data_IF_270336594245
#
_entry.id   IF_270336594245
#
_cell.length_a   1.000
_cell.length_b   1.000
_cell.length_c   1.000
_cell.angle_alpha   90.00
_cell.angle_beta   90.00
_cell.angle_gamma   90.00
#
_symmetry.space_group_name_H-M   'P 1'
#
loop_
_entity.id
_entity.type
_entity.pdbx_description
1 polymer ?
#
# COMPACT_ATOMS: atom_id res chain seq x y z
N UNK A 1 -0.56 29.67 11.42
CA UNK A 1 0.82 29.52 10.56
C UNK A 1 1.39 28.99 11.38
N UNK A 2 2.12 29.19 12.68
CA UNK A 2 3.04 28.87 13.46
C UNK A 2 2.93 27.16 13.68
N UNK A 3 1.58 26.39 13.75
CA UNK A 3 1.15 25.10 14.34
C UNK A 3 1.47 23.99 13.06
N UNK A 4 1.12 24.82 12.17
CA UNK A 4 1.28 24.32 10.61
C UNK A 4 2.88 24.20 10.33
N UNK A 5 3.49 24.78 10.39
CA UNK A 5 4.78 25.05 9.99
C UNK A 5 5.98 23.90 11.03
N UNK A 6 5.09 24.02 12.62
CA UNK A 6 5.92 23.00 13.25
C UNK A 6 5.59 21.34 12.68
N UNK A 7 4.17 21.08 12.09
CA UNK A 7 3.93 20.26 12.15
C UNK A 7 4.87 19.70 10.57
N UNK A 8 5.13 20.55 9.75
CA UNK A 8 5.67 20.10 8.60
C UNK A 8 7.15 19.78 9.02
N UNK A 9 7.52 21.10 9.77
CA UNK A 9 9.10 20.23 10.12
C UNK A 9 8.91 19.09 11.16
N UNK A 10 8.15 18.26 12.18
CA UNK A 10 8.29 17.80 12.54
C UNK A 10 8.11 16.31 11.52
N UNK A 11 7.17 16.84 10.71
CA UNK A 11 6.86 15.17 9.20
C UNK A 11 7.87 14.83 8.72
N UNK A 12 8.77 16.08 8.31
CA UNK A 12 9.87 16.24 7.47
C UNK A 12 11.09 14.92 8.43
N UNK A 13 11.30 15.94 9.53
CA UNK A 13 12.23 15.13 10.50
C UNK A 13 12.19 13.64 10.92
N UNK A 14 10.98 12.73 10.74
CA UNK A 14 10.25 11.77 11.08
C UNK A 14 9.96 10.81 9.13
N UNK A 15 10.49 11.79 8.58
CA UNK A 15 10.42 11.31 7.17
C UNK A 15 12.38 11.26 7.22
N UNK A 16 13.25 11.63 7.21
CA UNK A 16 14.54 11.84 7.28
C UNK A 16 14.94 10.68 8.20
N UNK A 17 14.07 10.43 9.65
CA UNK A 17 14.75 9.44 10.09
C UNK A 17 14.05 8.25 9.34
N UNK A 18 12.66 8.60 9.08
CA UNK A 18 12.38 6.94 8.83
C UNK A 18 13.48 6.27 7.13
N UNK A 19 13.85 7.40 6.37
CA UNK A 19 15.24 7.49 5.50
C UNK A 19 16.24 6.93 6.08
N UNK A 20 16.40 7.24 6.91
CA UNK A 20 17.97 6.95 7.47
C UNK A 20 17.98 5.66 8.37
N UNK A 21 17.11 5.27 8.54
CA UNK A 21 16.33 3.79 9.27
C UNK A 21 16.48 2.95 8.60
N UNK A 22 16.20 3.24 7.17
CA UNK A 22 15.90 2.00 6.66
C UNK A 22 17.05 1.48 5.58
N UNK A 23 17.72 3.03 4.91
CA UNK A 23 19.15 2.97 4.40
C UNK A 23 20.29 2.28 5.34
N UNK A 24 20.46 2.72 6.27
CA UNK A 24 21.38 2.24 7.60
C UNK A 24 21.51 0.81 7.70
N UNK A 25 20.35 0.48 7.67
CA UNK A 25 20.06 -0.79 7.85
C UNK A 25 20.42 -2.04 6.52
N UNK A 26 20.61 -1.28 5.02
CA UNK A 26 20.70 -1.80 3.85
C UNK A 26 22.22 -1.64 3.99
N UNK A 27 22.79 -0.68 4.42
CA UNK A 27 24.14 -0.67 4.56
C UNK A 27 24.78 -1.05 5.11
N UNK A 28 24.10 -1.37 6.43
CA UNK A 28 24.43 -2.58 7.63
C UNK A 28 24.72 -3.89 7.42
N UNK A 29 24.18 -4.64 6.30
CA UNK A 29 24.35 -5.80 5.38
C UNK A 29 24.67 -5.85 4.22
N UNK A 30 25.37 -4.97 3.50
CA UNK A 30 26.47 -4.43 2.42
C UNK A 30 25.56 -4.49 1.15
N UNK A 31 24.14 -3.99 1.09
CA UNK A 31 23.77 -3.57 -0.16
C UNK A 31 24.38 -2.72 -0.89
N UNK A 32 23.87 -2.17 -2.13
CA UNK A 32 24.47 -0.51 -2.47
C UNK A 32 23.24 -0.08 -2.57
N UNK A 33 23.21 0.51 -1.37
CA UNK A 33 22.19 1.89 -0.86
C UNK A 33 22.98 2.90 -0.83
N UNK A 34 24.28 2.61 -1.18
CA UNK A 34 25.19 3.98 -1.02
C UNK A 34 24.77 5.43 -1.76
N UNK A 35 24.89 6.67 -1.69
CA UNK A 35 24.46 7.44 -2.24
C UNK A 35 25.77 7.90 -3.82
N UNK A 36 27.23 7.15 -3.82
CA UNK A 36 28.00 6.92 -4.87
C UNK A 36 28.44 6.83 -5.84
N UNK A 37 27.06 5.58 -6.54
CA UNK A 37 26.86 5.22 -7.51
C UNK A 37 25.89 5.75 -8.27
N UNK A 38 25.23 6.51 -7.83
CA UNK A 38 23.45 6.76 -8.76
C UNK A 38 23.68 8.38 -9.19
N UNK A 39 23.28 8.47 -10.25
CA UNK A 39 22.68 9.26 -10.80
C UNK A 39 21.85 10.61 -9.94
N UNK A 40 21.83 11.92 -10.16
CA UNK A 40 21.63 12.82 -8.75
C UNK A 40 19.80 12.48 -8.60
N UNK A 41 19.27 12.08 -10.12
CA UNK A 41 17.85 12.09 -10.23
C UNK A 41 17.38 11.18 -9.56
N UNK A 42 17.98 9.75 -9.46
CA UNK A 42 17.78 7.99 -9.20
C UNK A 42 18.21 8.72 -7.68
N UNK A 43 19.27 9.62 -6.79
CA UNK A 43 19.44 9.85 -5.87
C UNK A 43 18.07 10.42 -5.03
N UNK A 44 17.43 11.70 -5.88
CA UNK A 44 16.68 11.89 -5.39
C UNK A 44 15.33 11.24 -5.22
N UNK A 45 15.06 10.67 -6.21
CA UNK A 45 13.69 9.42 -6.66
C UNK A 45 13.79 8.55 -5.15
N UNK A 46 14.40 7.86 -4.91
CA UNK A 46 15.47 6.99 -4.09
C UNK A 46 15.03 7.70 -2.46
N UNK A 47 15.97 8.66 -2.19
CA UNK A 47 15.53 8.95 -0.45
C UNK A 47 14.56 10.22 -0.97
N UNK A 48 14.25 10.85 -1.30
CA UNK A 48 13.07 11.93 -1.65
C UNK A 48 11.86 10.91 -1.24
N UNK A 49 12.07 9.82 -2.20
CA UNK A 49 10.60 9.11 -1.89
C UNK A 49 10.56 7.78 -0.36
N UNK A 50 11.36 7.78 -0.28
CA UNK A 50 12.03 7.34 1.50
C UNK A 50 11.29 8.40 2.41
N UNK A 51 11.66 9.35 2.16
CA UNK A 51 11.54 10.86 3.29
C UNK A 51 9.98 11.25 3.02
N UNK A 52 9.25 11.12 1.52
CA UNK A 52 8.36 11.28 1.57
C UNK A 52 7.43 10.32 2.10
N UNK A 53 7.98 9.42 2.11
CA UNK A 53 6.69 7.49 2.65
C UNK A 53 6.78 8.02 4.42
N UNK A 54 7.77 8.75 4.68
CA UNK A 54 7.84 8.84 6.13
C UNK A 54 7.02 10.24 6.78
N UNK A 55 7.12 11.08 5.87
CA UNK A 55 6.29 12.45 6.01
C UNK A 55 5.39 12.38 5.59
N UNK A 56 4.95 12.31 4.41
CA UNK A 56 3.90 12.34 4.41
C UNK A 56 2.19 11.89 5.22
N UNK A 57 2.86 10.36 5.66
CA UNK A 57 1.67 10.13 6.78
C UNK A 57 1.93 10.63 7.90
N UNK A 58 2.96 11.23 8.44
CA UNK A 58 3.21 11.55 10.00
C UNK A 58 2.55 13.32 10.00
N UNK A 59 2.54 13.58 8.69
CA UNK A 59 1.68 15.23 8.21
C UNK A 59 0.18 15.35 8.33
N UNK A 60 -0.45 13.71 7.81
CA UNK A 60 -1.48 14.01 7.65
C UNK A 60 -2.40 13.11 9.33
N UNK A 61 -1.19 12.54 10.29
CA UNK A 61 -1.58 12.40 11.54
C UNK A 61 -1.02 13.56 12.04
N UNK A 62 -0.43 14.12 12.20
CA UNK A 62 -0.56 15.52 12.91
C UNK A 62 -1.53 16.71 12.57
N UNK A 63 -1.66 17.07 11.26
CA UNK A 63 -2.75 18.29 10.88
C UNK A 63 -4.23 17.58 10.54
N UNK A 64 -4.41 16.37 10.04
CA UNK A 64 -5.15 15.47 9.69
C UNK A 64 -5.77 14.71 10.79
N UNK A 65 -5.29 14.47 11.72
CA UNK A 65 -5.16 12.96 12.63
C UNK A 65 -6.28 11.96 12.25
N UNK A 66 -5.54 11.70 11.43
CA UNK A 66 -5.62 10.33 10.57
C UNK A 66 -4.35 9.36 10.85
N UNK A 67 -4.82 8.12 11.21
CA UNK A 67 -3.82 7.42 12.01
C UNK A 67 -3.25 6.29 11.41
N UNK A 68 -4.99 6.31 10.42
CA UNK A 68 -4.52 4.85 9.26
C UNK A 68 -3.16 5.04 8.54
N UNK A 69 -2.91 5.81 7.63
CA UNK A 69 -1.38 6.38 6.87
C UNK A 69 -0.11 5.76 7.89
N UNK A 70 0.12 6.06 7.99
CA UNK A 70 1.44 6.33 9.45
C UNK A 70 1.05 4.71 10.52
N UNK A 71 0.10 4.50 10.60
CA UNK A 71 0.06 2.95 10.90
C UNK A 71 0.20 1.92 9.67
N UNK A 72 -0.10 2.04 8.59
CA UNK A 72 -0.12 1.32 7.61
C UNK A 72 1.95 1.32 7.08
N UNK A 73 2.65 2.51 7.17
CA UNK A 73 3.75 2.73 6.86
C UNK A 73 4.73 2.21 7.99
N UNK A 74 3.96 2.31 9.21
CA UNK A 74 5.21 1.51 10.77
C UNK A 74 4.83 0.43 10.38
N UNK A 75 3.58 -0.40 10.45
CA UNK A 75 3.38 -1.53 10.20
C UNK A 75 4.09 -2.35 8.92
N UNK A 76 4.21 -1.81 7.67
CA UNK A 76 5.09 -2.55 7.06
C UNK A 76 6.58 -2.20 6.74
N UNK A 77 6.74 -1.01 7.36
CA UNK A 77 8.18 -0.54 7.33
C UNK A 77 9.08 -1.46 8.77
N UNK A 78 8.31 -1.18 9.93
CA UNK A 78 9.23 -2.30 10.81
C UNK A 78 8.81 -3.53 10.59
N UNK A 79 7.97 -4.04 9.54
CA UNK A 79 8.00 -5.85 9.41
C UNK A 79 9.55 -5.90 8.36
N UNK A 80 9.48 -4.90 7.23
CA UNK A 80 10.89 -5.05 6.33
C UNK A 80 11.95 -4.92 6.77
N UNK A 81 12.69 -4.18 8.49
CA UNK A 81 13.32 -3.76 9.01
C UNK A 81 13.35 -4.84 9.84
N UNK A 82 12.59 -5.11 10.57
CA UNK A 82 12.44 -6.82 11.41
C UNK A 82 13.17 -8.07 10.86
N UNK A 83 12.18 -8.31 9.91
CA UNK A 83 12.95 -9.39 8.89
C UNK A 83 14.28 -9.01 8.63
N UNK A 84 14.20 -7.75 8.25
CA UNK A 84 16.05 -8.11 7.65
C UNK A 84 17.27 -7.96 8.69
N UNK A 85 16.74 -7.53 10.00
CA UNK A 85 17.56 -7.43 11.31
C UNK A 85 17.35 -9.47 11.76
N UNK A 86 15.87 -10.21 11.42
CA UNK A 86 16.42 -11.69 12.07
C UNK A 86 17.13 -12.24 11.44
N UNK A 87 17.59 -13.12 12.38
CA UNK A 87 18.65 -14.24 11.83
C UNK A 87 17.63 -15.25 10.83
N UNK A 88 18.33 -16.06 10.22
CA UNK A 88 20.10 -15.77 9.74
C UNK A 88 20.39 -14.40 8.74
N UNK A 89 21.47 -14.16 8.84
CA UNK A 89 21.50 -12.71 8.14
C UNK A 89 22.32 -12.75 6.56
N UNK A 90 21.58 -11.91 5.63
CA UNK A 90 21.61 -11.71 4.55
C UNK A 90 22.73 -12.73 3.90
N UNK A 91 23.12 -13.31 3.07
CA UNK A 91 24.16 -13.71 2.50
C UNK A 91 24.59 -13.36 0.92
N UNK A 92 25.44 -13.20 0.55
CA UNK A 92 25.58 -12.82 -0.81
C UNK A 92 26.53 -13.49 -1.45
N UNK A 93 25.74 -14.51 -2.68
CA UNK A 93 26.48 -15.60 -3.58
C UNK A 93 26.54 -15.24 -4.38
N UNK A 94 27.65 -15.45 -5.93
CA UNK A 94 27.44 -15.38 -7.11
C UNK A 94 26.59 -16.31 -7.75
N UNK A 95 26.09 -15.74 -8.93
CA UNK A 95 25.46 -17.17 -9.13
C UNK A 95 26.12 -18.20 -9.77
N UNK A 96 27.70 -17.72 -10.14
CA UNK A 96 28.38 -19.24 -10.42
C UNK A 96 28.73 -20.17 -9.14
N UNK A 97 28.36 -19.36 -8.23
CA UNK A 97 28.42 -20.40 -6.88
C UNK A 97 27.30 -21.44 -6.52
N UNK A 98 26.74 -21.00 -7.10
CA UNK A 98 24.96 -21.65 -7.53
C UNK A 98 24.37 -22.66 -8.72
N UNK A 99 24.82 -22.14 -9.82
CA UNK A 99 24.83 -23.05 -10.90
C UNK A 99 25.93 -23.44 -11.43
N UNK A 100 25.25 -24.81 -11.14
CA UNK A 100 26.50 -25.96 -11.70
C UNK A 100 27.34 -26.21 -13.21
N UNK A 101 26.54 -25.30 -14.11
CA UNK A 101 27.16 -25.23 -15.62
C UNK A 101 27.99 -23.59 -15.86
N UNK A 102 28.32 -22.80 -14.67
CA UNK A 102 29.08 -21.90 -14.58
C UNK A 102 30.35 -21.80 -14.11
N UNK A 103 31.56 -21.95 -14.69
CA UNK A 103 32.63 -22.22 -13.93
C UNK A 103 33.45 -20.90 -13.35
N UNK A 104 33.25 -19.77 -14.25
CA UNK A 104 33.60 -18.31 -13.76
C UNK A 104 32.83 -17.69 -13.19
N UNK A 105 33.20 -16.45 -12.40
CA UNK A 105 32.56 -15.68 -11.63
C UNK A 105 31.97 -14.61 -12.32
N UNK A 106 30.79 -14.45 -12.20
CA UNK A 106 29.62 -13.71 -13.34
C UNK A 106 29.53 -12.23 -13.07
N UNK A 107 30.26 -11.93 -11.46
CA UNK A 107 29.82 -10.83 -11.16
C UNK A 107 28.65 -10.27 -10.58
N UNK A 108 27.06 -11.35 -11.15
CA UNK A 108 26.04 -11.21 -10.42
C UNK A 108 25.81 -12.15 -9.02
N UNK A 109 25.42 -11.10 -8.25
CA UNK A 109 25.50 -11.94 -6.97
C UNK A 109 23.62 -11.77 -6.45
N UNK A 110 23.60 -12.85 -6.10
CA UNK A 110 22.32 -13.50 -5.50
C UNK A 110 22.42 -12.99 -4.13
N UNK A 111 21.08 -12.92 -3.30
CA UNK A 111 20.85 -12.52 -2.34
C UNK A 111 20.14 -13.76 -1.36
N UNK A 112 20.69 -14.93 -0.66
CA UNK A 112 19.89 -15.67 0.04
C UNK A 112 19.68 -14.55 1.81
N UNK A 113 18.09 -15.30 2.01
CA UNK A 113 17.62 -14.77 3.30
C UNK A 113 17.76 -13.15 3.60
N UNK A 114 17.49 -12.88 2.76
CA UNK A 114 17.30 -11.17 2.84
C UNK A 114 16.47 -10.71 1.86
N UNK A 115 16.92 -9.21 1.52
CA UNK A 115 15.89 -8.33 0.58
C UNK A 115 14.78 -7.69 0.57
N UNK A 116 14.24 -8.26 1.87
CA UNK A 116 13.23 -7.47 2.82
C UNK A 116 13.13 -6.28 2.22
N UNK A 117 14.47 -5.52 3.16
CA UNK A 117 14.60 -3.78 3.21
C UNK A 117 14.84 -3.23 1.43
N UNK A 118 15.36 -4.37 0.74
CA UNK A 118 15.50 -4.11 -0.79
C UNK A 118 14.11 -3.56 -1.40
N UNK A 119 13.38 -4.41 -1.08
CA UNK A 119 11.65 -4.18 -1.97
C UNK A 119 10.89 -3.51 -1.52
N UNK A 120 10.94 -3.19 0.12
CA UNK A 120 10.16 -2.24 0.62
C UNK A 120 10.88 -0.91 0.20
N UNK A 121 12.63 -0.65 -0.15
CA UNK A 121 12.75 0.88 -0.64
C UNK A 121 12.32 0.65 -2.55
N UNK A 122 12.34 -0.30 -3.31
CA UNK A 122 12.15 -0.64 -4.57
C UNK A 122 10.29 0.01 -4.81
N UNK A 123 9.83 -0.63 -3.87
CA UNK A 123 8.34 -0.12 -3.86
C UNK A 123 7.80 0.71 -3.07
N UNK A 124 8.67 2.07 -2.70
CA UNK A 124 8.66 3.26 -1.99
C UNK A 124 7.19 4.18 -2.45
N UNK A 125 6.82 4.00 -3.43
CA UNK A 125 5.90 5.02 -4.21
C UNK A 125 4.13 4.08 -3.86
N UNK A 126 4.45 2.96 -3.94
CA UNK A 126 3.28 2.02 -3.91
C UNK A 126 2.72 2.01 -2.56
N UNK A 127 3.47 1.83 -1.22
CA UNK A 127 3.72 2.49 -0.06
C UNK A 127 3.10 3.57 0.36
N UNK A 128 3.56 4.92 -0.28
CA UNK A 128 3.30 6.26 -0.38
C UNK A 128 1.60 6.26 -0.59
N UNK A 129 1.04 5.66 -2.02
CA UNK A 129 -0.45 5.52 -2.46
C UNK A 129 -1.22 4.93 -1.88
N UNK A 130 -0.89 3.69 -1.39
CA UNK A 130 -1.49 2.83 0.03
C UNK A 130 -1.75 4.00 1.28
N UNK A 131 -1.05 4.43 2.07
CA UNK A 131 -1.03 5.05 3.20
C UNK A 131 -1.69 6.02 2.72
N UNK A 132 -2.12 7.27 1.64
CA UNK A 132 -2.59 8.21 1.40
C UNK A 132 -4.30 7.54 1.28
N UNK A 133 -4.25 6.72 0.68
CA UNK A 133 -5.61 6.09 0.24
C UNK A 133 -6.08 5.74 1.25
N UNK A 134 -5.24 5.12 2.58
CA UNK A 134 -6.00 4.75 4.01
C UNK A 134 -6.37 5.66 4.47
N UNK A 135 -5.52 6.88 4.76
CA UNK A 135 -5.88 8.22 5.48
C UNK A 135 -7.47 8.59 4.47
N UNK A 136 -7.44 8.77 3.19
CA UNK A 136 -8.74 8.74 2.64
C UNK A 136 -10.02 8.18 3.00
N UNK A 137 -9.80 7.16 3.50
CA UNK A 137 -10.91 5.99 3.83
C UNK A 137 -10.77 6.17 5.43
N UNK A 138 -10.04 6.35 6.44
CA UNK A 138 -10.26 6.91 7.69
C UNK A 138 -10.95 7.73 7.99
N UNK A 139 -10.93 9.22 6.72
CA UNK A 139 -11.50 10.32 6.39
C UNK A 139 -13.07 9.91 6.50
N UNK A 140 -13.20 9.00 4.92
CA UNK A 140 -14.94 9.14 4.84
C UNK A 140 -15.74 7.99 5.86
N UNK A 141 -15.07 7.24 6.82
CA UNK A 141 -15.52 6.28 7.42
C UNK A 141 -16.11 6.85 8.47
N UNK A 142 -14.91 8.10 9.37
CA UNK A 142 -15.38 9.21 10.17
C UNK A 142 -16.14 9.80 10.02
N UNK A 143 -16.35 10.05 8.48
CA UNK A 143 -17.43 11.12 8.07
C UNK A 143 -19.02 10.47 8.27
N UNK A 144 -18.71 9.40 7.66
CA UNK A 144 -19.91 8.46 7.65
C UNK A 144 -20.56 7.40 8.82
N UNK A 145 -19.73 7.77 10.17
CA UNK A 145 -20.32 6.76 11.13
C UNK A 145 -20.63 7.72 12.25
N UNK A 146 -20.23 8.85 11.81
CA UNK A 146 -20.43 10.13 13.25
C UNK A 146 -19.95 9.31 14.83
N UNK A 147 -19.27 8.23 14.95
CA UNK A 147 -18.80 8.03 16.37
C UNK A 147 -17.48 8.46 16.53
N UNK A 148 -16.74 8.94 15.44
CA UNK A 148 -15.20 10.12 15.65
C UNK A 148 -15.53 10.96 15.15
N UNK A 149 -15.21 11.87 15.81
CA UNK A 149 -15.40 13.16 15.45
C UNK A 149 -14.18 13.73 14.15
N UNK A 150 -14.90 14.24 13.17
CA UNK A 150 -14.46 14.47 11.91
C UNK A 150 -13.22 15.97 12.03
N UNK A 151 -11.79 15.64 11.80
CA UNK A 151 -10.55 16.16 11.96
C UNK A 151 -10.53 17.74 11.97
N UNK A 152 -11.97 17.97 10.30
CA UNK A 152 -11.88 19.40 10.04
C UNK A 152 -10.93 19.68 9.06
N UNK A 153 -10.26 19.32 8.93
CA UNK A 153 -8.86 19.88 7.84
C UNK A 153 -9.19 19.61 6.76
N UNK A 154 -10.13 18.26 6.24
CA UNK A 154 -10.62 17.70 4.97
C UNK A 154 -11.52 18.41 4.16
N UNK A 155 -12.24 19.78 4.66
CA UNK A 155 -13.20 20.47 3.97
C UNK A 155 -13.46 20.50 2.16
N UNK A 156 -12.12 20.31 1.88
CA UNK A 156 -11.62 20.49 0.53
C UNK A 156 -12.27 18.95 -0.31
N UNK A 157 -12.06 17.92 0.64
CA UNK A 157 -12.16 16.48 0.12
C UNK A 157 -14.02 16.22 0.65
N UNK A 158 -14.74 17.28 1.05
CA UNK A 158 -16.06 17.07 1.24
C UNK A 158 -16.55 16.44 0.34
N UNK A 159 -16.51 17.17 -1.20
CA UNK A 159 -17.02 16.29 -1.87
C UNK A 159 -17.38 14.73 -2.17
N UNK A 160 -16.22 14.22 -1.62
CA UNK A 160 -16.07 13.01 -1.17
C UNK A 160 -17.41 12.13 -0.58
N UNK A 161 -17.11 12.57 0.36
CA UNK A 161 -18.13 13.01 1.67
C UNK A 161 -19.40 12.66 1.51
N UNK A 162 -19.50 14.29 0.76
CA UNK A 162 -21.16 14.73 0.31
C UNK A 162 -21.01 13.40 -1.21
N UNK A 163 -20.73 12.31 -1.67
CA UNK A 163 -21.00 12.01 -2.73
C UNK A 163 -22.46 11.01 -2.49
N UNK A 164 -23.44 11.34 -2.73
CA UNK A 164 -24.79 10.22 -2.16
C UNK A 164 -25.23 9.50 -3.29
N UNK A 165 -24.41 10.46 -4.80
CA UNK A 165 -25.11 10.18 -6.18
C UNK A 165 -24.82 8.49 -6.75
N UNK A 166 -25.10 7.60 -6.84
CA UNK A 166 -24.40 6.63 -7.60
C UNK A 166 -23.41 6.56 -8.57
N UNK A 167 -23.47 7.86 -9.49
CA UNK A 167 -22.49 8.37 -10.64
C UNK A 167 -20.98 8.82 -9.71
N UNK A 168 -20.90 9.56 -8.95
CA UNK A 168 -20.07 10.28 -7.99
C UNK A 168 -19.54 9.14 -7.35
N UNK A 169 -20.30 8.46 -6.73
CA UNK A 169 -19.92 6.90 -5.82
C UNK A 169 -18.67 5.89 -6.90
N UNK A 170 -19.68 5.77 -7.80
CA UNK A 170 -18.77 5.76 -9.15
C UNK A 170 -17.07 5.94 -9.25
N UNK A 171 -17.61 7.17 -9.63
CA UNK A 171 -16.40 7.97 -10.34
C UNK A 171 -15.49 7.38 -9.09
N UNK A 172 -15.56 7.70 -7.74
CA UNK A 172 -14.90 7.77 -6.70
C UNK A 172 -14.16 6.16 -6.56
N UNK A 173 -14.89 5.57 -6.70
CA UNK A 173 -14.49 3.88 -6.90
C UNK A 173 -13.64 3.75 -7.65
N UNK A 174 -13.86 3.64 -9.43
CA UNK A 174 -12.80 3.89 -10.04
C UNK A 174 -11.51 4.38 -10.06
N UNK A 175 -11.42 5.81 -9.92
CA UNK A 175 -10.46 6.30 -9.60
C UNK A 175 -9.25 5.71 -8.63
N UNK A 176 -9.84 5.16 -7.50
CA UNK A 176 -9.31 4.15 -6.36
C UNK A 176 -8.73 2.79 -6.73
N UNK A 177 -10.14 2.50 -7.62
CA UNK A 177 -9.68 1.12 -8.12
C UNK A 177 -8.41 1.26 -9.10
N UNK A 178 -8.40 2.32 -9.82
CA UNK A 178 -7.65 2.84 -11.16
C UNK A 178 -5.82 2.86 -10.33
N UNK A 179 -5.88 3.41 -9.53
CA UNK A 179 -4.98 3.76 -8.86
C UNK A 179 -4.09 2.50 -8.22
N UNK A 180 -5.03 1.85 -7.51
CA UNK A 180 -5.15 0.30 -7.26
C UNK A 180 -4.29 -0.29 -8.59
N UNK A 181 -4.83 -0.40 -9.29
CA UNK A 181 -4.58 -1.50 -10.51
C UNK A 181 -3.16 -0.79 -11.22
N UNK A 182 -3.28 0.59 -11.47
CA UNK A 182 -1.85 1.11 -11.67
C UNK A 182 -0.60 0.52 -11.11
N UNK A 183 -0.64 1.12 -9.47
CA UNK A 183 0.31 0.68 -8.59
C UNK A 183 0.55 -1.00 -9.01
N UNK A 184 -0.46 -1.51 -8.31
CA UNK A 184 0.15 -3.28 -8.52
C UNK A 184 0.81 -4.00 -9.84
N UNK A 185 0.09 -3.34 -10.85
CA UNK A 185 0.39 -3.81 -12.67
C UNK A 185 1.68 -3.29 -12.89
N UNK A 186 2.08 -1.91 -12.41
CA UNK A 186 3.05 -1.48 -12.47
C UNK A 186 4.38 -2.27 -11.42
N UNK A 187 3.58 -2.63 -10.75
CA UNK A 187 4.93 -3.43 -9.93
C UNK A 187 5.02 -5.09 -10.66
N UNK A 188 3.82 -5.07 -10.80
CA UNK A 188 4.00 -7.05 -11.45
C UNK A 188 4.66 -7.10 -13.17
N UNK A 189 4.64 -5.72 -13.31
CA UNK A 189 5.33 -5.73 -15.10
C UNK A 189 6.52 -5.25 -14.93
N UNK A 190 7.09 -5.04 -13.57
CA UNK A 190 8.35 -4.90 -13.52
C UNK A 190 8.91 -6.03 -13.41
N UNK A 191 8.67 -6.68 -12.93
CA UNK A 191 8.63 -8.53 -12.29
C UNK A 191 8.54 -9.50 -13.42
N UNK A 192 7.68 -9.23 -14.54
CA UNK A 192 7.33 -10.25 -15.84
C UNK A 192 6.48 -11.09 -15.05
N UNK A 193 5.68 -10.87 -14.25
CA UNK A 193 4.49 -11.85 -13.28
C UNK A 193 3.29 -12.18 -15.05
N UNK A 194 3.35 -11.14 -15.91
CA UNK A 194 2.49 -11.48 -16.85
C UNK A 194 2.82 -12.35 -18.21
N UNK A 195 2.74 -13.39 -18.33
CA UNK A 195 3.25 -13.88 -19.12
C UNK A 195 2.41 -14.26 -20.67
N UNK A 196 1.41 -13.15 -20.20
CA UNK A 196 0.22 -13.13 -21.82
C UNK A 196 -0.21 -11.75 -21.33
N UNK A 197 -0.49 -10.91 -22.91
CA UNK A 197 -1.38 -9.64 -22.73
C UNK A 197 -3.05 -9.81 -22.12
N UNK A 198 -3.48 -10.92 -22.15
CA UNK A 198 -5.15 -11.40 -21.89
C UNK A 198 -4.70 -11.48 -20.52
N UNK A 199 -3.74 -12.09 -19.58
CA UNK A 199 -3.65 -12.13 -17.88
C UNK A 199 -3.42 -10.55 -17.76
N UNK A 200 -2.73 -9.76 -18.62
CA UNK A 200 -2.15 -8.27 -18.03
C UNK A 200 -3.51 -7.85 -17.99
N UNK A 201 -4.65 -7.29 -19.07
CA UNK A 201 -5.98 -6.99 -19.18
C UNK A 201 -6.74 -7.72 -18.01
N UNK A 202 -6.57 -9.19 -17.87
CA UNK A 202 -7.37 -9.84 -16.75
C UNK A 202 -6.89 -9.12 -15.74
N UNK A 203 -6.21 -9.18 -15.45
CA UNK A 203 -5.33 -8.46 -13.88
C UNK A 203 -5.91 -7.43 -13.95
N UNK A 204 -6.08 -6.18 -14.79
CA UNK A 204 -6.08 -4.75 -14.56
C UNK A 204 -7.72 -5.08 -14.01
N UNK A 205 -8.46 -5.59 -14.54
CA UNK A 205 -9.74 -5.81 -14.71
C UNK A 205 -9.60 -6.01 -12.96
N UNK A 206 -9.19 -6.94 -12.62
CA UNK A 206 -9.04 -7.62 -11.14
C UNK A 206 -8.69 -6.39 -10.47
N UNK A 207 -7.58 -6.00 -10.80
CA UNK A 207 -6.46 -4.67 -9.44
C UNK A 207 -7.80 -3.27 -9.29
N UNK A 208 -8.52 -2.98 -10.74
CA UNK A 208 -9.74 -2.19 -10.96
C UNK A 208 -10.73 -2.51 -9.46
N UNK A 209 -10.95 -4.30 -9.77
CA UNK A 209 -12.46 -4.55 -9.17
C UNK A 209 -11.93 -4.98 -7.18
N UNK A 210 -11.13 -4.85 -7.34
CA UNK A 210 -10.50 -5.09 -5.80
C UNK A 210 -10.43 -3.95 -4.89
N UNK A 211 -10.44 -2.56 -5.03
CA UNK A 211 -10.39 -1.54 -4.66
C UNK A 211 -11.89 -0.46 -4.80
N UNK A 212 -11.96 -0.85 -6.24
CA UNK A 212 -13.24 -0.27 -6.38
C UNK A 212 -14.74 -0.29 -5.88
N UNK A 213 -14.48 -1.53 -5.66
CA UNK A 213 -16.13 -2.32 -5.25
C UNK A 213 -16.50 -1.69 -3.55
N UNK A 214 -15.34 -2.08 -2.68
CA UNK A 214 -14.81 -1.94 -1.27
C UNK A 214 -15.52 -0.46 -0.88
N UNK A 215 -14.50 0.36 -1.81
CA UNK A 215 -14.86 1.99 -1.71
C UNK A 215 -16.34 2.66 -2.11
N UNK A 216 -17.00 1.77 -3.69
CA UNK A 216 -18.06 1.88 -4.07
C UNK A 216 -19.14 1.46 -2.51
N UNK A 217 -18.90 0.82 -1.78
CA UNK A 217 -19.75 0.00 -0.56
C UNK A 217 -19.41 0.98 0.30
N UNK A 218 -18.42 1.65 0.64
CA UNK A 218 -18.09 2.88 1.51
C UNK A 218 -18.72 3.85 0.96
N UNK A 219 -18.75 4.30 0.33
CA UNK A 219 -18.88 6.20 0.01
C UNK A 219 -20.32 6.02 -0.56
N UNK A 220 -21.02 4.90 -1.61
CA UNK A 220 -22.45 5.04 -1.72
C UNK A 220 -23.16 4.47 -0.54
N UNK A 221 -22.78 3.60 0.38
CA UNK A 221 -23.79 2.79 1.35
C UNK A 221 -23.32 3.13 2.75
N UNK A 222 -22.05 3.58 2.82
CA UNK A 222 -21.32 3.67 3.84
C UNK A 222 -21.09 2.50 5.21
N UNK A 223 -20.77 1.61 4.37
CA UNK A 223 -20.45 0.02 4.65
C UNK A 223 -19.10 0.23 5.06
N UNK A 224 -18.54 0.16 6.21
CA UNK A 224 -17.08 0.61 6.76
C UNK A 224 -15.87 -0.72 6.73
N UNK A 225 -16.72 -1.86 7.27
CA UNK A 225 -15.53 -2.64 6.73
C UNK A 225 -15.39 -3.60 5.52
N UNK A 226 -15.71 -3.69 4.69
CA UNK A 226 -15.69 -4.52 3.53
C UNK A 226 -14.28 -3.75 3.06
N UNK A 227 -13.43 -2.39 3.50
CA UNK A 227 -12.67 -1.80 2.75
C UNK A 227 -11.33 -2.32 3.71
N UNK A 228 -11.51 -2.55 5.32
CA UNK A 228 -10.02 -3.33 5.90
C UNK A 228 -9.64 -3.97 5.54
N UNK A 229 -10.95 -5.38 5.49
CA UNK A 229 -10.91 -6.74 4.83
C UNK A 229 -10.21 -6.73 3.14
N UNK A 230 -10.39 -5.37 2.38
CA UNK A 230 -9.80 -5.59 1.18
C UNK A 230 -8.42 -4.71 1.42
N UNK A 231 -8.23 -3.86 2.01
CA UNK A 231 -6.50 -3.45 2.54
C UNK A 231 -5.53 -4.67 2.97
N UNK A 232 -6.58 -5.02 3.91
CA UNK A 232 -5.47 -6.28 4.33
C UNK A 232 -5.12 -7.77 3.72
N UNK A 233 -5.90 -7.71 2.79
CA UNK A 233 -5.94 -8.75 1.75
C UNK A 233 -4.82 -8.47 0.30
N UNK A 234 -4.63 -7.00 0.15
CA UNK A 234 -3.92 -6.06 -0.31
C UNK A 234 -2.33 -6.36 0.65
N UNK A 235 -2.57 -6.01 0.82
CA UNK A 235 -1.10 -5.62 2.15
C UNK A 235 -0.66 -6.93 2.05
N UNK A 236 -1.16 -8.51 2.33
CA UNK A 236 -0.41 -9.47 2.21
C UNK A 236 -0.42 -9.76 1.02
N UNK A 237 -1.00 -9.21 -0.66
CA UNK A 237 -0.37 -9.53 -1.59
C UNK A 237 0.55 -9.24 -2.21
N UNK A 238 0.51 -8.04 -1.59
CA UNK A 238 2.40 -7.41 -1.96
C UNK A 238 3.19 -7.41 -1.24
N UNK A 239 3.10 -8.30 0.11
CA UNK A 239 3.62 -8.87 1.51
C UNK A 239 4.61 -10.37 0.73
N UNK A 240 3.51 -10.92 -0.07
CA UNK A 240 3.60 -12.04 -0.57
C UNK A 240 4.50 -11.91 -1.70
N UNK A 241 4.25 -11.11 -2.54
CA UNK A 241 5.35 -10.97 -3.93
C UNK A 241 6.70 -10.37 -3.33
N UNK A 242 6.46 -9.62 -2.15
CA UNK A 242 8.09 -8.62 -1.84
C UNK A 242 8.94 -10.11 -1.69
N UNK A 243 8.43 -11.25 -0.83
CA UNK A 243 8.92 -12.07 0.14
C UNK A 243 9.27 -13.18 -0.04
N UNK A 244 8.66 -13.97 -1.30
CA UNK A 244 7.72 -15.47 -1.46
C UNK A 244 8.36 -14.81 -3.00
N UNK A 245 8.96 -15.05 -3.80
CA UNK A 245 9.35 -14.93 -4.93
C UNK A 245 9.61 -16.20 -5.85
N UNK A 246 8.50 -16.78 -7.07
CA UNK A 246 8.39 -17.82 -7.56
C UNK A 246 7.70 -18.24 -8.23
N UNK A 247 7.46 -19.14 -9.56
CA UNK A 247 6.30 -19.23 -10.26
C UNK A 247 4.95 -19.58 -9.76
N UNK A 248 4.56 -19.64 -8.32
CA UNK A 248 3.37 -19.55 -7.73
C UNK A 248 3.10 -18.23 -6.97
N UNK A 249 3.81 -17.39 -7.51
CA UNK A 249 3.46 -16.30 -7.07
C UNK A 249 1.99 -15.64 -6.48
N UNK A 250 1.61 -15.37 -5.07
CA UNK A 250 0.48 -15.33 -4.95
C UNK A 250 -0.37 -14.24 -4.94
N UNK A 251 0.59 -12.98 -5.74
CA UNK A 251 -0.13 -11.52 -6.27
C UNK A 251 -0.53 -12.28 -7.61
N UNK A 252 -0.24 -12.71 -7.97
CA UNK A 252 -0.32 -13.14 -9.81
C UNK A 252 -1.60 -14.12 -9.30
N UNK A 253 -2.17 -14.86 -8.27
CA UNK A 253 -3.27 -15.14 -7.92
C UNK A 253 -4.02 -14.22 -6.85
N UNK A 254 -3.76 -13.13 -6.34
CA UNK A 254 -4.39 -12.28 -6.05
C UNK A 254 -5.41 -11.13 -7.01
N UNK A 255 -4.44 -10.81 -8.06
CA UNK A 255 -4.88 -10.09 -9.30
C UNK A 255 -6.02 -11.05 -9.98
N UNK A 256 -5.26 -12.40 -10.47
CA UNK A 256 -5.61 -13.41 -11.46
C UNK A 256 -7.43 -13.68 -11.25
N UNK A 257 -7.32 -14.32 -9.82
CA UNK A 257 -8.28 -14.90 -9.21
C UNK A 257 -8.71 -13.98 -7.97
N UNK A 258 -8.94 -12.57 -8.46
CA UNK A 258 -9.30 -11.32 -7.95
C UNK A 258 -10.77 -11.62 -7.58
N UNK A 259 -11.70 -12.35 -8.22
CA UNK A 259 -13.17 -12.61 -7.71
C UNK A 259 -13.34 -13.48 -6.42
N UNK A 260 -12.38 -14.64 -6.18
CA UNK A 260 -12.21 -14.89 -4.58
C UNK A 260 -11.93 -14.03 -3.41
N UNK A 261 -11.25 -13.07 -4.17
CA UNK A 261 -10.52 -12.41 -2.33
C UNK A 261 -11.15 -11.31 -2.89
N UNK A 262 -12.35 -10.36 -3.88
CA UNK A 262 -13.18 -9.89 -4.00
C UNK A 262 -14.82 -10.62 -2.50
N UNK A 263 -15.03 -11.70 -3.12
CA UNK A 263 -15.70 -12.44 -2.38
C UNK A 263 -15.66 -11.97 -0.53
N UNK A 264 -14.37 -11.67 -0.43
CA UNK A 264 -14.52 -11.57 1.35
C UNK A 264 -14.87 -10.41 1.80
N UNK A 265 -14.40 -9.15 1.35
CA UNK A 265 -15.13 -7.76 1.18
C UNK A 265 -16.48 -7.92 1.00
N UNK A 266 -17.24 -8.78 -0.05
CA UNK A 266 -18.63 -8.56 0.02
C UNK A 266 -19.17 -9.42 1.29
N UNK A 267 -18.78 -10.93 1.62
CA UNK A 267 -19.32 -11.40 2.32
C UNK A 267 -19.15 -10.46 4.41
N UNK A 268 -18.42 -9.71 4.24
CA UNK A 268 -18.14 -8.58 5.50
C UNK A 268 -19.00 -7.84 5.10
N UNK A 269 -19.44 -7.18 3.88
CA UNK A 269 -20.14 -6.42 3.35
C UNK A 269 -21.73 -6.67 3.76
N UNK A 270 -22.14 -7.99 3.18
CA UNK A 270 -23.06 -8.86 3.99
C UNK A 270 -23.64 -8.73 5.28
N UNK A 271 -22.68 -9.56 6.14
CA UNK A 271 -22.73 -9.45 7.45
C UNK A 271 -22.79 -7.82 8.21
N UNK A 272 -22.43 -7.00 7.93
CA UNK A 272 -22.11 -5.59 8.53
C UNK A 272 -23.57 -4.95 7.71
N UNK A 273 -24.47 -5.07 6.82
CA UNK A 273 -26.04 -4.89 6.21
C UNK A 273 -27.07 -5.63 7.10
N UNK A 274 -26.51 -6.89 7.40
CA UNK A 274 -27.38 -8.18 8.18
C UNK A 274 -27.12 -7.21 10.20
N UNK A 275 -26.20 -7.02 10.36
CA UNK A 275 -25.84 -6.30 11.85
C UNK A 275 -26.76 -5.18 12.22
N UNK A 276 -26.69 -4.20 11.10
CA UNK A 276 -27.04 -2.94 11.04
C UNK A 276 -28.67 -3.11 11.13
N UNK A 277 -29.31 -3.61 10.31
CA UNK A 277 -30.64 -4.50 10.11
C UNK A 277 -31.14 -4.50 11.53
N UNK A 278 -30.40 -5.81 12.66
CA UNK A 278 -30.76 -6.41 13.36
C UNK A 278 -30.80 -5.26 14.82
N UNK A 279 -29.73 -4.37 14.43
CA UNK A 279 -29.53 -3.29 15.20
C UNK A 279 -30.13 -1.99 15.12
N UNK A 280 -31.35 -1.86 13.83
CA UNK A 280 -32.04 -0.44 13.79
C UNK A 280 -31.39 0.39 13.32
N UNK A 281 -30.08 0.30 13.30
CA UNK A 281 -29.65 1.28 12.27
C UNK A 281 -29.19 1.31 10.82
N UNK A 282 -29.93 0.87 10.18
CA UNK A 282 -29.82 0.40 8.47
C UNK A 282 -31.06 1.47 8.21
N UNK A 283 -30.58 2.62 7.73
CA UNK A 283 -31.20 3.42 7.39
C UNK A 283 -31.01 3.04 5.48
N UNK A 284 -32.21 2.00 4.92
CA UNK A 284 -31.58 1.90 3.35
C UNK A 284 -33.04 3.15 2.56
N UNK A 285 -33.62 3.30 3.30
CA UNK A 285 -34.96 4.22 2.63
C UNK A 285 -34.16 5.41 1.95
N UNK A 286 -33.60 5.83 2.80
CA UNK A 286 -33.16 7.51 2.27
C UNK A 286 -32.38 7.51 1.18
N UNK A 287 -31.82 6.57 0.63
CA UNK A 287 -30.70 6.93 -0.46
C UNK A 287 -30.78 5.58 -1.77
N UNK A 288 -32.67 5.98 -1.90
CA UNK A 288 -32.19 5.05 -3.60
C UNK A 288 -32.04 6.46 -4.42
#
# INVERSE_FOLDING_TARGET
MRRAALHAVLALLIGIVHAAVVVGVALRYGYDYGPGSLAPSALAWRYGGLVLLGAVPAWLAFEDRLASPLFVVAVIGGYAVGMELAPPDPTFVDVADIEPGIDEPTGHTVVEDGLYIVKYVGAWYVWLVGAVLAGVWEHVARARSGRVPDPGGWSRLSWITRTTTREGALRVALAAGGLHAVASLGYAAGWGIFGSPLLLVWGAVGGVALLAVPTYLLVRFGLVWPLPVAIVLFLNSVHTQAYVAGPSDPHALYVGAWFFFLGLPLLVAAGEVAARKFLGTFDAYNRI
#
